data_IF_115697449742
#
_entry.id   IF_115697449742
#
_cell.length_a   1.000
_cell.length_b   1.000
_cell.length_c   1.000
_cell.angle_alpha   90.00
_cell.angle_beta   90.00
_cell.angle_gamma   90.00
#
_symmetry.space_group_name_H-M   'P 1'
#
loop_
_entity.id
_entity.type
_entity.pdbx_description
1 polymer ?
#
# COMPACT_ATOMS: atom_id res chain seq x y z
N UNK A 1 -2.97 -57.04 8.44
CA UNK A 1 -3.25 -55.88 6.86
C UNK A 1 -3.68 -54.35 7.90
N UNK A 2 -4.76 -54.31 8.86
CA UNK A 2 -5.14 -53.18 9.38
C UNK A 2 -3.95 -52.03 9.57
N UNK A 3 -2.26 -52.53 10.02
CA UNK A 3 -1.61 -51.45 10.23
C UNK A 3 -0.96 -50.42 8.64
N UNK A 4 -0.78 -51.40 7.80
CA UNK A 4 -0.60 -51.38 6.72
C UNK A 4 -1.27 -50.11 5.68
N UNK A 5 -2.97 -50.57 6.15
CA UNK A 5 -4.00 -49.62 5.43
C UNK A 5 -3.96 -47.76 6.11
N UNK A 6 -4.00 -48.46 7.53
CA UNK A 6 -4.11 -47.15 8.42
C UNK A 6 -2.58 -45.93 8.09
N UNK A 7 -1.13 -46.55 7.94
CA UNK A 7 -0.29 -45.82 6.62
C UNK A 7 -0.96 -45.71 5.71
N UNK A 8 -1.45 -45.99 4.95
CA UNK A 8 -1.34 -45.84 3.49
C UNK A 8 -2.49 -44.48 3.38
N UNK A 9 -3.47 -44.86 4.77
CA UNK A 9 -4.45 -43.47 4.49
C UNK A 9 -4.52 -42.21 5.10
N UNK A 10 -3.33 -42.59 6.40
CA UNK A 10 -2.71 -41.35 6.72
C UNK A 10 -2.23 -40.65 5.74
N UNK A 11 -0.72 -41.49 5.04
CA UNK A 11 -0.47 -40.68 3.67
C UNK A 11 -0.91 -40.08 2.64
N UNK A 12 -2.40 -40.73 2.26
CA UNK A 12 -3.31 -39.94 1.43
C UNK A 12 -3.52 -38.22 2.11
N UNK A 13 -4.27 -38.67 3.25
CA UNK A 13 -4.90 -37.69 3.85
C UNK A 13 -3.34 -36.12 4.36
N UNK A 14 -2.35 -36.74 4.51
CA UNK A 14 -1.46 -35.99 4.47
C UNK A 14 -1.24 -35.08 3.15
N UNK A 15 -0.83 -36.26 1.87
CA UNK A 15 -0.55 -35.49 0.63
C UNK A 15 -2.52 -34.50 -0.34
N UNK A 16 -3.67 -34.94 0.19
CA UNK A 16 -4.76 -34.36 0.09
C UNK A 16 -4.62 -32.83 1.13
N UNK A 17 -4.29 -32.67 2.46
CA UNK A 17 -4.14 -31.90 3.16
C UNK A 17 -2.89 -30.92 2.05
N UNK A 18 -1.37 -31.37 1.96
CA UNK A 18 -0.78 -30.67 1.25
C UNK A 18 -1.35 -30.04 0.23
N UNK A 19 -1.91 -30.90 -0.66
CA UNK A 19 -2.50 -30.01 -2.02
C UNK A 19 -3.85 -28.71 -1.84
N UNK A 20 -4.05 -29.34 -0.74
CA UNK A 20 -5.85 -28.40 -0.21
C UNK A 20 -5.14 -27.32 0.39
N UNK A 21 -3.97 -27.04 0.75
CA UNK A 21 -3.24 -25.90 2.03
C UNK A 21 -1.79 -24.99 0.34
N UNK A 22 -1.41 -25.82 -0.50
CA UNK A 22 -1.14 -25.45 -1.84
C UNK A 22 -2.04 -24.46 -2.97
N UNK A 23 -3.54 -25.45 -2.96
CA UNK A 23 -4.06 -24.02 -3.53
C UNK A 23 -5.05 -23.15 -3.12
N UNK A 24 -4.93 -23.19 -1.84
CA UNK A 24 -5.57 -22.22 -1.03
C UNK A 24 -4.08 -20.50 -0.96
N UNK A 25 -2.89 -21.32 -0.60
CA UNK A 25 -1.87 -20.38 -1.01
C UNK A 25 -2.00 -19.65 -2.41
N UNK A 26 -2.06 -20.33 -3.64
CA UNK A 26 -2.47 -19.76 -4.54
C UNK A 26 -3.56 -19.14 -4.97
N UNK A 27 -4.63 -19.36 -4.34
CA UNK A 27 -5.76 -18.13 -4.55
C UNK A 27 -6.09 -16.90 -3.61
N UNK A 28 -4.85 -17.05 -2.49
CA UNK A 28 -4.80 -15.86 -1.88
C UNK A 28 -3.09 -14.99 -2.46
N UNK A 29 -3.47 -14.90 -3.46
CA UNK A 29 -2.46 -14.40 -4.45
C UNK A 29 -3.56 -12.99 -4.37
N UNK A 30 -3.29 -12.29 -3.58
CA UNK A 30 -3.92 -10.54 -2.95
C UNK A 30 -3.56 -9.87 -4.44
N UNK A 31 -4.24 -8.99 -5.12
CA UNK A 31 -4.30 -7.92 -5.79
C UNK A 31 -2.94 -7.08 -5.43
N UNK A 32 -1.44 -6.90 -5.60
CA UNK A 32 -0.93 -6.46 -5.15
C UNK A 32 -0.55 -5.12 -5.64
N UNK A 33 -1.27 -3.88 -4.70
CA UNK A 33 -1.32 -2.56 -5.33
C UNK A 33 0.39 -2.28 -5.36
N UNK A 34 0.64 -1.59 -6.42
CA UNK A 34 1.50 -1.35 -7.49
C UNK A 34 1.28 0.24 -6.88
N UNK A 35 2.01 0.62 -6.28
CA UNK A 35 2.43 2.23 -5.74
C UNK A 35 3.41 2.90 -6.35
N UNK A 36 3.49 4.36 -7.02
CA UNK A 36 4.56 4.98 -7.53
C UNK A 36 4.48 6.13 -6.98
N UNK A 37 5.63 7.15 -6.82
CA UNK A 37 5.31 8.72 -6.77
C UNK A 37 5.44 8.66 -7.85
N UNK A 38 4.26 10.20 -8.46
CA UNK A 38 4.21 10.83 -9.99
C UNK A 38 4.83 12.17 -9.46
N UNK A 39 5.88 12.41 -10.07
CA UNK A 39 6.50 13.98 -10.47
C UNK A 39 4.82 14.91 -9.99
N UNK A 40 5.56 16.17 -9.46
CA UNK A 40 3.90 16.97 -9.85
C UNK A 40 4.25 17.99 -10.87
N UNK A 41 3.53 18.00 -11.93
CA UNK A 41 2.79 18.81 -12.55
C UNK A 41 1.99 19.66 -13.04
N UNK A 42 1.58 20.40 -12.08
CA UNK A 42 0.34 21.58 -11.96
C UNK A 42 -1.31 21.02 -12.09
N UNK A 43 -1.16 19.35 -11.87
CA UNK A 43 -2.02 18.44 -11.58
C UNK A 43 -2.38 17.25 -10.56
N UNK A 44 -3.24 16.65 -9.73
CA UNK A 44 -2.87 15.75 -8.78
C UNK A 44 -3.98 14.60 -9.56
N UNK A 45 -3.25 13.45 -10.34
CA UNK A 45 -3.16 12.34 -10.78
C UNK A 45 -4.95 11.59 -10.19
N UNK A 46 -5.90 11.43 -10.74
CA UNK A 46 -6.81 10.47 -10.93
C UNK A 46 -6.40 9.30 -9.82
N UNK A 47 -5.51 8.42 -9.43
CA UNK A 47 -5.09 7.91 -8.73
C UNK A 47 -3.93 8.00 -7.80
N UNK A 48 -4.20 9.06 -7.45
CA UNK A 48 -3.57 9.67 -6.74
C UNK A 48 -4.16 8.93 -5.08
N UNK A 49 -3.14 8.57 -3.77
CA UNK A 49 -3.73 8.00 -3.07
C UNK A 49 -4.10 9.37 -1.75
N UNK A 50 -5.50 9.10 -1.54
CA UNK A 50 -5.96 9.90 -0.62
C UNK A 50 -5.80 9.60 1.01
N UNK A 51 -5.04 10.95 1.67
CA UNK A 51 -4.51 10.12 3.23
C UNK A 51 -5.62 10.93 4.20
N UNK A 52 -6.47 11.80 3.81
CA UNK A 52 -7.30 12.23 4.52
C UNK A 52 -8.40 13.47 4.17
N UNK A 53 -9.11 13.80 5.36
CA UNK A 53 -9.45 15.26 4.47
C UNK A 53 -9.54 16.20 5.79
N UNK A 54 -9.49 18.16 5.22
CA UNK A 54 -9.08 18.88 6.18
C UNK A 54 -10.26 19.79 5.54
N UNK A 55 -11.20 20.41 6.37
CA UNK A 55 -12.11 21.33 5.61
C UNK A 55 -13.12 21.01 4.87
N UNK A 56 -13.23 19.89 4.33
CA UNK A 56 -14.07 19.37 3.48
C UNK A 56 -13.65 19.10 1.73
N UNK A 57 -11.85 19.53 1.83
CA UNK A 57 -11.07 19.23 1.29
C UNK A 57 -11.01 17.75 1.09
N UNK A 58 -10.23 16.93 0.34
CA UNK A 58 -9.22 15.84 0.27
C UNK A 58 -8.23 15.93 0.43
N UNK A 59 -7.39 15.82 1.27
CA UNK A 59 -5.72 15.13 1.34
C UNK A 59 -4.95 14.33 0.40
N UNK A 60 -4.16 14.33 -0.39
CA UNK A 60 -3.58 13.41 -0.95
C UNK A 60 -2.41 13.33 -0.47
N UNK A 61 -1.59 12.21 -0.50
CA UNK A 61 -0.49 11.70 0.51
C UNK A 61 0.80 12.59 -0.95
N UNK A 62 1.44 12.91 -0.66
CA UNK A 62 2.68 13.79 -1.18
C UNK A 62 3.75 13.38 -0.69
N UNK A 63 5.29 14.10 -1.23
CA UNK A 63 6.27 13.90 -0.54
C UNK A 63 7.13 15.45 -1.24
N UNK A 64 8.01 16.44 -0.78
CA UNK A 64 8.63 17.35 -0.85
C UNK A 64 9.87 17.66 -0.67
N UNK A 65 10.49 17.97 -1.65
CA UNK A 65 12.26 18.47 -1.68
C UNK A 65 12.38 19.55 -0.79
N UNK A 66 12.92 18.82 0.80
CA UNK A 66 13.22 20.40 1.54
C UNK A 66 14.91 21.68 1.29
N UNK A 67 15.39 22.25 1.47
CA UNK A 67 16.19 23.01 1.16
C UNK A 67 17.67 22.21 1.13
N UNK A 68 17.85 22.13 2.50
CA UNK A 68 19.11 20.89 2.69
C UNK A 68 18.94 19.67 1.52
N UNK A 69 17.98 19.48 0.80
CA UNK A 69 17.42 18.02 0.02
C UNK A 69 17.41 16.78 0.34
N UNK A 70 16.78 16.70 1.71
CA UNK A 70 16.00 15.83 2.26
C UNK A 70 14.84 15.43 1.54
N UNK A 71 14.01 14.84 1.70
CA UNK A 71 12.54 14.59 0.40
C UNK A 71 11.79 14.10 2.12
N UNK A 72 10.92 14.98 2.90
CA UNK A 72 10.02 14.43 3.68
C UNK A 72 7.88 14.26 3.27
N UNK A 73 7.74 13.35 3.53
CA UNK A 73 6.15 13.11 3.40
C UNK A 73 5.31 14.15 3.80
N UNK A 74 4.30 14.44 3.58
CA UNK A 74 3.38 15.54 3.68
C UNK A 74 1.94 15.11 2.67
N UNK A 75 1.33 16.16 3.43
CA UNK A 75 -0.44 16.47 3.08
C UNK A 75 -0.12 17.21 1.77
N UNK A 76 -0.97 16.92 0.75
CA UNK A 76 -1.69 17.60 -0.50
C UNK A 76 -2.51 18.20 -0.43
N UNK A 77 -2.96 19.32 -0.66
CA UNK A 77 -4.20 19.80 -0.90
C UNK A 77 -4.46 20.93 -1.84
N UNK A 78 -5.61 21.52 -2.28
CA UNK A 78 -5.73 22.55 -3.30
C UNK A 78 -5.84 23.85 -2.51
N UNK A 79 -5.00 24.64 -2.97
CA UNK A 79 -4.96 25.81 -2.52
C UNK A 79 -5.30 26.94 -3.60
N UNK A 80 -6.03 28.06 -3.80
CA UNK A 80 -5.81 29.04 -4.95
C UNK A 80 -6.37 28.26 -6.46
N UNK A 81 -6.57 27.43 -7.14
CA UNK A 81 -6.38 26.78 -7.92
C UNK A 81 -4.70 26.17 -8.44
N UNK A 82 -4.03 25.99 -7.49
CA UNK A 82 -3.06 25.00 -7.33
C UNK A 82 -3.00 24.03 -6.07
N UNK A 83 -1.47 23.40 -6.35
CA UNK A 83 -1.64 22.39 -5.31
C UNK A 83 -0.31 22.82 -4.50
N UNK A 84 -0.74 22.28 -3.19
CA UNK A 84 0.87 22.67 -2.10
C UNK A 84 0.88 21.16 -1.55
N UNK A 85 2.24 20.60 -1.36
CA UNK A 85 2.45 20.28 -0.07
C UNK A 85 3.32 20.23 0.72
N UNK A 86 2.27 20.46 2.30
CA UNK A 86 2.30 20.68 3.63
C UNK A 86 3.38 19.34 3.95
N UNK A 87 4.88 19.57 4.71
CA UNK A 87 5.76 18.34 5.15
C UNK A 87 6.05 19.05 6.53
N UNK A 88 6.07 18.31 7.62
CA UNK A 88 7.42 18.39 8.68
C UNK A 88 8.61 18.69 8.16
N UNK A 89 9.41 19.86 9.37
CA UNK A 89 10.57 19.95 9.29
C UNK A 89 11.00 20.88 10.68
N UNK A 90 11.76 19.83 11.26
CA UNK A 90 12.59 20.84 12.77
C UNK A 90 11.44 20.90 13.54
N UNK A 91 10.42 20.50 13.57
CA UNK A 91 9.41 20.78 14.51
C UNK A 91 8.66 21.78 13.84
N UNK A 92 8.50 21.90 12.59
CA UNK A 92 7.52 22.61 12.28
C UNK A 92 6.74 22.56 11.14
N UNK A 93 5.58 22.80 11.06
CA UNK A 93 4.86 22.33 8.97
C UNK A 93 5.76 23.70 8.56
N UNK A 94 6.50 23.29 7.10
CA UNK A 94 6.32 24.12 6.21
C UNK A 94 5.26 23.84 5.61
N UNK A 95 4.67 25.37 5.12
CA UNK A 95 3.82 25.20 3.61
C UNK A 95 4.33 26.37 2.60
#
# INVERSE_FOLDING_TARGET
MTLLNQLMNHSKQVLNSVFLLAGLLFLANEAQAQLSWVPYNGSIPATAVAGGSENGQTLYVGRAKHTDGTVHPGKVFSSDNNYICNYGYGGQEIV
#
